data_IF_089207933977
#
_entry.id   IF_089207933977
#
_cell.length_a   1.000
_cell.length_b   1.000
_cell.length_c   1.000
_cell.angle_alpha   90.00
_cell.angle_beta   90.00
_cell.angle_gamma   90.00
#
_symmetry.space_group_name_H-M   'P 1'
#
loop_
_entity.id
_entity.type
_entity.pdbx_description
1 polymer ?
#
# COMPACT_ATOMS: atom_id res chain seq x y z
N UNK A 1 17.88 -23.44 39.74
CA UNK A 1 17.49 -24.05 38.64
C UNK A 1 16.09 -23.55 38.11
N UNK A 2 15.09 -22.90 38.81
CA UNK A 2 14.36 -21.93 38.77
C UNK A 2 14.57 -20.83 37.75
N UNK A 3 15.76 -20.07 38.42
CA UNK A 3 16.34 -18.57 38.09
C UNK A 3 16.74 -18.66 36.25
N UNK A 4 17.48 -19.69 36.17
CA UNK A 4 17.60 -20.11 34.53
C UNK A 4 17.04 -20.25 34.10
N UNK A 5 15.62 -21.13 34.24
CA UNK A 5 14.50 -21.38 33.58
C UNK A 5 14.17 -20.04 33.06
N UNK A 6 13.98 -18.98 34.15
CA UNK A 6 13.55 -17.80 33.72
C UNK A 6 14.12 -17.15 32.57
N UNK A 7 15.40 -16.72 33.43
CA UNK A 7 15.97 -16.48 32.13
C UNK A 7 16.14 -16.69 30.88
N UNK A 8 16.05 -18.15 30.44
CA UNK A 8 15.84 -18.60 28.83
C UNK A 8 14.59 -18.70 28.65
N UNK A 9 13.13 -18.47 29.67
CA UNK A 9 12.04 -18.22 28.99
C UNK A 9 11.98 -16.87 28.43
N UNK A 10 12.40 -15.84 28.99
CA UNK A 10 12.69 -14.61 28.80
C UNK A 10 13.57 -14.29 27.38
N UNK A 11 14.85 -14.85 27.64
CA UNK A 11 15.61 -14.96 26.37
C UNK A 11 14.94 -15.33 25.02
N UNK A 12 14.24 -16.71 25.18
CA UNK A 12 13.67 -16.99 24.24
C UNK A 12 11.92 -15.99 23.74
N UNK A 13 11.50 -15.63 24.67
CA UNK A 13 10.68 -14.20 24.74
C UNK A 13 11.12 -12.97 23.34
N UNK A 14 12.36 -12.27 24.12
CA UNK A 14 12.99 -11.78 23.73
C UNK A 14 13.36 -12.05 21.96
N UNK A 15 13.56 -13.08 21.67
CA UNK A 15 14.11 -13.97 20.51
C UNK A 15 12.98 -13.99 19.33
N UNK A 16 12.21 -14.18 19.96
CA UNK A 16 10.36 -14.55 19.18
C UNK A 16 10.32 -13.15 18.84
N UNK A 17 10.11 -12.14 19.61
CA UNK A 17 9.57 -10.80 19.35
C UNK A 17 10.64 -10.28 18.63
N UNK A 18 11.92 -10.27 18.63
CA UNK A 18 12.82 -9.84 17.72
C UNK A 18 12.80 -10.35 16.20
N UNK A 19 12.45 -11.91 16.10
CA UNK A 19 12.61 -12.39 14.79
C UNK A 19 10.92 -12.02 14.15
N UNK A 20 9.98 -11.77 14.98
CA UNK A 20 8.62 -11.04 14.45
C UNK A 20 8.85 -9.64 13.54
N UNK A 21 9.80 -8.78 14.42
CA UNK A 21 10.19 -7.40 14.08
C UNK A 21 10.85 -7.26 12.93
N UNK A 22 12.21 -8.50 12.98
CA UNK A 22 12.82 -8.39 12.11
C UNK A 22 12.59 -9.50 10.87
N UNK A 23 11.15 -9.63 10.95
CA UNK A 23 10.46 -10.72 9.55
C UNK A 23 10.03 -9.21 8.91
N UNK A 24 9.23 -7.67 9.40
CA UNK A 24 8.50 -6.91 8.82
C UNK A 24 9.18 -5.88 8.01
N UNK A 25 10.52 -5.68 8.64
CA UNK A 25 11.06 -4.34 8.44
C UNK A 25 11.64 -4.29 7.15
N UNK A 26 11.87 -5.54 6.72
CA UNK A 26 12.28 -4.86 4.94
C UNK A 26 11.46 -4.73 4.09
N UNK A 27 10.15 -5.05 4.85
CA UNK A 27 8.64 -5.01 3.65
C UNK A 27 8.33 -3.63 4.09
N UNK A 28 8.65 -3.40 5.32
CA UNK A 28 8.45 -1.41 5.38
C UNK A 28 9.62 -0.28 5.07
N UNK A 29 10.79 -0.91 4.31
CA UNK A 29 11.62 -0.35 3.84
C UNK A 29 11.26 -0.10 2.38
N UNK A 30 11.06 -0.82 1.73
CA UNK A 30 10.06 -1.31 0.40
C UNK A 30 9.53 -0.57 0.20
N UNK A 31 8.29 -0.78 0.79
CA UNK A 31 7.03 0.32 1.17
C UNK A 31 7.71 1.92 0.99
N UNK A 32 8.45 1.75 1.75
CA UNK A 32 8.49 2.84 1.81
C UNK A 32 9.77 4.14 1.01
N UNK A 33 10.14 3.20 0.63
CA UNK A 33 10.93 3.92 -0.42
C UNK A 33 10.19 3.75 -2.19
N UNK A 34 9.53 3.14 -2.25
CA UNK A 34 8.62 3.21 -3.58
C UNK A 34 7.78 4.39 -3.35
N UNK A 35 7.08 4.43 -2.09
CA UNK A 35 6.62 5.63 -1.20
C UNK A 35 6.83 7.33 -1.83
N UNK A 36 7.88 7.33 -0.76
CA UNK A 36 9.12 8.39 -1.33
C UNK A 36 9.96 8.36 -2.62
N UNK A 37 9.88 7.76 -3.67
CA UNK A 37 9.87 7.78 -5.29
C UNK A 37 8.68 8.21 -5.55
N UNK A 38 8.02 7.68 -5.55
CA UNK A 38 5.84 8.34 -5.80
C UNK A 38 6.26 9.57 -5.32
N UNK A 39 6.57 9.93 -4.21
CA UNK A 39 6.00 11.30 -3.83
C UNK A 39 7.13 12.19 -4.25
N UNK A 40 8.05 11.67 -4.56
CA UNK A 40 9.41 13.05 -5.06
C UNK A 40 9.13 12.99 -6.79
N UNK A 41 8.58 12.19 -7.18
CA UNK A 41 8.17 12.42 -8.69
C UNK A 41 6.91 13.09 -9.04
N UNK A 42 5.81 12.80 -7.86
CA UNK A 42 4.90 13.85 -7.84
C UNK A 42 5.36 15.08 -7.49
N UNK A 43 6.12 15.71 -6.61
CA UNK A 43 6.57 16.81 -6.23
C UNK A 43 7.48 17.67 -7.29
N UNK A 44 8.17 16.57 -7.83
CA UNK A 44 9.21 17.19 -8.81
C UNK A 44 8.10 17.59 -10.42
N UNK A 45 7.17 16.82 -10.69
CA UNK A 45 6.08 17.00 -11.77
C UNK A 45 5.08 17.85 -11.68
N UNK A 46 4.77 18.55 -10.14
CA UNK A 46 3.69 19.89 -10.12
C UNK A 46 4.59 20.44 -9.66
N UNK A 47 6.15 20.92 -9.37
CA UNK A 47 7.09 21.88 -9.55
C UNK A 47 7.35 22.02 -10.77
N UNK A 48 7.57 21.55 -12.01
CA UNK A 48 7.95 21.37 -13.34
C UNK A 48 6.48 21.87 -14.19
N UNK A 49 5.28 21.83 -13.66
CA UNK A 49 3.89 22.11 -13.87
C UNK A 49 4.09 23.57 -13.36
N UNK A 50 4.43 24.19 -12.48
CA UNK A 50 4.05 25.68 -11.70
C UNK A 50 5.09 26.26 -12.47
N UNK A 51 6.33 26.14 -12.90
CA UNK A 51 7.55 26.43 -13.30
C UNK A 51 7.36 26.67 -14.48
N UNK A 52 6.46 25.93 -15.66
CA UNK A 52 6.13 26.29 -16.95
C UNK A 52 7.43 25.17 -17.86
N UNK A 53 7.60 24.14 -17.21
CA UNK A 53 8.86 23.70 -17.43
C UNK A 53 8.95 21.96 -17.56
N UNK A 54 7.33 21.82 -18.17
CA UNK A 54 7.32 20.57 -17.75
C UNK A 54 6.76 20.41 -19.71
N UNK A 55 7.52 19.07 -19.81
CA UNK A 55 7.73 18.87 -21.18
C UNK A 55 6.31 18.22 -22.15
N UNK A 56 5.77 17.32 -20.62
CA UNK A 56 4.87 16.53 -20.84
C UNK A 56 3.61 17.19 -20.45
N UNK A 57 2.24 16.67 -20.80
CA UNK A 57 1.14 17.27 -19.88
C UNK A 57 1.69 16.41 -18.77
N UNK A 58 0.81 17.05 -17.29
CA UNK A 58 0.47 16.02 -16.29
C UNK A 58 0.16 14.81 -16.51
N UNK A 59 0.96 13.81 -15.92
CA UNK A 59 0.15 12.28 -15.61
C UNK A 59 -0.23 12.53 -14.71
N UNK A 60 -2.01 12.43 -14.69
CA UNK A 60 -3.12 12.38 -13.30
C UNK A 60 -2.50 10.74 -12.70
N UNK A 61 -2.64 10.67 -11.97
CA UNK A 61 -2.67 9.76 -11.17
C UNK A 61 -4.14 8.82 -11.30
N UNK A 62 -5.10 9.18 -12.10
CA UNK A 62 -6.53 8.79 -12.12
C UNK A 62 -6.31 7.90 -13.49
N UNK A 63 -5.15 8.07 -14.67
CA UNK A 63 -4.44 7.28 -15.52
C UNK A 63 -3.70 6.29 -15.72
N UNK A 64 -3.43 6.31 -14.16
CA UNK A 64 -2.25 5.07 -14.02
C UNK A 64 -3.02 3.93 -14.29
N UNK A 65 -2.58 2.96 -15.74
CA UNK A 65 -3.14 1.98 -16.07
C UNK A 65 -2.18 0.42 -15.51
N UNK A 66 -2.60 -0.42 -14.58
CA UNK A 66 -1.70 -1.40 -13.97
C UNK A 66 -1.63 -2.31 -15.06
N UNK A 67 -0.20 -3.20 -15.60
CA UNK A 67 -0.35 -4.57 -16.59
C UNK A 67 -1.42 -5.30 -15.73
N UNK A 68 -1.80 -6.05 -16.20
CA UNK A 68 -3.29 -7.20 -16.00
C UNK A 68 -2.00 -8.24 -15.63
N UNK A 69 -0.87 -8.43 -15.05
CA UNK A 69 -0.19 -9.39 -14.46
C UNK A 69 0.03 -8.83 -13.41
N UNK A 70 -0.36 -7.18 -12.58
CA UNK A 70 -0.13 -7.39 -10.95
C UNK A 70 -1.29 -7.65 -10.47
N UNK A 71 -2.43 -7.77 -10.85
CA UNK A 71 -3.41 -8.22 -9.96
C UNK A 71 -2.52 -9.66 -9.49
N UNK A 72 -2.95 -10.81 -10.79
CA UNK A 72 -2.69 -12.27 -10.13
C UNK A 72 -1.42 -12.34 -9.63
N UNK A 73 -0.68 -11.15 -9.65
CA UNK A 73 1.10 -11.72 -9.08
C UNK A 73 0.65 -11.27 -7.52
N UNK A 74 -0.18 -10.08 -7.31
CA UNK A 74 -1.32 -10.14 -6.28
C UNK A 74 -1.34 -11.11 -5.38
N UNK A 75 -2.21 -11.90 -5.88
CA UNK A 75 -3.32 -12.68 -5.55
C UNK A 75 -2.33 -13.91 -5.04
N UNK A 76 -1.37 -14.09 -6.20
CA UNK A 76 -0.18 -15.48 -5.26
C UNK A 76 0.45 -15.06 -4.91
N UNK A 77 0.98 -13.81 -4.93
CA UNK A 77 2.26 -13.03 -3.82
C UNK A 77 1.61 -13.14 -2.26
N UNK A 78 0.06 -13.01 -1.95
CA UNK A 78 -1.07 -12.97 -0.70
C UNK A 78 -0.80 -14.33 -0.20
N UNK A 79 -1.32 -15.12 -1.13
CA UNK A 79 -1.21 -16.84 -0.77
C UNK A 79 -0.72 -17.09 -0.80
N UNK A 80 0.70 -17.41 -1.00
CA UNK A 80 2.26 -17.60 -0.83
C UNK A 80 2.84 -17.19 0.81
N UNK A 81 2.41 -16.09 0.84
CA UNK A 81 2.67 -15.25 2.22
C UNK A 81 1.86 -15.98 3.60
N UNK A 82 0.50 -16.33 3.20
CA UNK A 82 -0.38 -16.94 4.34
C UNK A 82 -0.37 -18.72 4.11
N UNK A 83 0.04 -19.66 3.29
CA UNK A 83 0.32 -20.71 3.06
C UNK A 83 1.70 -21.24 3.49
N UNK A 84 2.80 -20.73 2.91
CA UNK A 84 4.04 -20.82 2.62
C UNK A 84 4.69 -21.33 4.44
N UNK A 85 5.79 -21.63 4.89
CA UNK A 85 6.15 -21.46 5.84
C UNK A 85 7.62 -20.94 5.62
N UNK A 86 8.37 -20.61 6.84
CA UNK A 86 10.16 -19.90 6.77
C UNK A 86 10.43 -18.76 5.68
N UNK A 87 11.38 -18.75 5.20
CA UNK A 87 11.50 -17.66 4.35
C UNK A 87 10.92 -17.49 2.96
N UNK A 88 10.10 -18.54 2.54
CA UNK A 88 9.29 -18.39 1.33
C UNK A 88 8.65 -17.59 1.94
N UNK A 89 7.52 -17.19 3.01
CA UNK A 89 6.75 -16.93 3.50
C UNK A 89 7.28 -15.41 4.01
N UNK A 90 8.09 -15.00 4.29
CA UNK A 90 9.05 -13.56 4.45
C UNK A 90 9.11 -12.81 2.79
N UNK A 91 9.88 -13.51 1.82
CA UNK A 91 9.81 -12.98 0.49
C UNK A 91 8.21 -12.76 0.16
N UNK A 92 7.06 -13.60 0.17
CA UNK A 92 6.10 -13.30 -0.37
C UNK A 92 5.10 -12.27 0.13
N UNK A 93 5.80 -11.81 1.63
CA UNK A 93 4.94 -11.21 2.48
C UNK A 93 5.77 -9.73 1.86
N UNK A 94 6.81 -9.46 1.34
CA UNK A 94 7.52 -8.59 1.30
C UNK A 94 7.10 -8.29 -0.16
N UNK A 95 7.35 -8.66 -1.21
CA UNK A 95 6.74 -8.99 -2.68
C UNK A 95 4.90 -8.25 -2.54
N UNK A 96 4.05 -8.98 -1.57
CA UNK A 96 2.74 -8.27 -1.55
C UNK A 96 2.69 -7.02 -0.75
N UNK A 97 3.50 -6.65 -0.08
CA UNK A 97 3.29 -5.73 0.53
C UNK A 97 3.70 -5.04 -0.79
N UNK A 98 4.73 -4.78 -1.64
CA UNK A 98 5.25 -4.00 -2.16
C UNK A 98 4.70 -3.98 -3.93
N UNK A 99 3.69 -5.03 -3.98
CA UNK A 99 2.77 -4.96 -5.58
C UNK A 99 0.92 -4.08 -4.74
N UNK A 100 0.84 -4.41 -3.32
CA UNK A 100 -0.02 -3.34 -2.65
C UNK A 100 0.11 -2.28 -3.04
N UNK A 101 0.99 -1.01 -3.16
CA UNK A 101 1.08 -0.06 -3.18
C UNK A 101 0.38 0.72 -4.47
N UNK A 102 0.87 0.28 -5.44
CA UNK A 102 0.32 0.61 -7.06
C UNK A 102 -1.36 0.36 -7.07
N UNK A 103 -1.76 -0.30 -5.77
CA UNK A 103 -3.17 -1.07 -5.95
C UNK A 103 -3.88 0.03 -4.67
N UNK A 104 -3.22 0.46 -3.81
CA UNK A 104 -3.74 1.53 -2.90
C UNK A 104 -3.70 2.85 -3.51
N UNK A 105 -2.71 3.02 -4.54
CA UNK A 105 -2.69 4.48 -4.96
C UNK A 105 -4.20 4.51 -5.94
N UNK A 106 -4.28 3.43 -7.11
CA UNK A 106 -5.27 3.08 -8.11
C UNK A 106 -6.21 3.09 -6.65
N UNK A 107 -7.07 2.57 -5.26
CA UNK A 107 -8.12 2.96 -4.79
C UNK A 107 -8.51 4.09 -4.13
N UNK A 108 -7.51 4.74 -3.83
CA UNK A 108 -7.08 6.18 -3.47
C UNK A 108 -7.89 7.06 -4.32
N UNK A 109 -7.59 6.98 -5.70
CA UNK A 109 -7.67 7.91 -6.88
C UNK A 109 -9.79 7.77 -7.20
N UNK A 110 -9.87 6.19 -6.71
CA UNK A 110 -11.22 6.11 -6.88
C UNK A 110 -11.98 6.79 -6.17
N UNK A 111 -11.09 6.78 -4.81
CA UNK A 111 -12.14 7.82 -3.40
C UNK A 111 -12.01 9.53 -3.71
N UNK A 112 -11.16 9.71 -4.18
CA UNK A 112 -10.71 11.14 -4.25
C UNK A 112 -11.65 11.61 -6.13
N UNK A 113 -11.95 10.59 -6.94
CA UNK A 113 -12.93 10.69 -7.85
C UNK A 113 -14.08 10.88 -7.54
N UNK A 114 -14.63 10.35 -6.62
CA UNK A 114 -15.83 9.65 -5.98
C UNK A 114 -16.48 11.13 -4.78
N UNK A 115 -15.20 11.26 -3.77
CA UNK A 115 -15.11 12.74 -2.86
C UNK A 115 -15.11 13.94 -3.95
N UNK A 116 -15.02 13.99 -5.05
CA UNK A 116 -15.12 15.37 -6.10
C UNK A 116 -16.70 15.51 -6.44
N UNK A 117 -17.40 14.53 -6.10
CA UNK A 117 -18.96 14.42 -7.20
C UNK A 117 -19.73 14.75 -5.37
N UNK A 118 -19.06 15.57 -3.95
CA UNK A 118 -19.83 15.97 -3.16
C UNK A 118 -19.13 17.58 -2.57
N UNK A 119 -20.64 17.82 -2.69
CA UNK A 119 -20.42 19.84 -2.27
C UNK A 119 -19.17 20.12 -1.19
N UNK A 120 -19.01 19.10 -0.24
CA UNK A 120 -18.08 18.97 0.95
C UNK A 120 -16.92 18.18 0.53
N UNK A 121 -15.81 18.47 -0.65
CA UNK A 121 -14.87 17.65 -1.09
C UNK A 121 -13.69 17.84 0.39
N UNK A 122 -13.92 18.90 0.76
CA UNK A 122 -12.34 18.96 1.57
C UNK A 122 -12.53 18.33 2.93
N UNK A 123 -13.92 18.48 3.21
CA UNK A 123 -14.34 17.82 4.76
C UNK A 123 -14.58 16.36 4.34
N UNK A 124 -15.15 15.79 3.18
CA UNK A 124 -15.13 14.28 3.00
C UNK A 124 -13.74 13.65 2.76
N UNK A 125 -12.65 14.46 2.30
CA UNK A 125 -11.52 13.64 2.52
C UNK A 125 -10.84 13.70 3.61
N UNK A 126 -10.88 14.61 4.47
CA UNK A 126 -10.24 15.06 5.85
C UNK A 126 -10.73 13.97 6.57
N UNK A 127 -12.18 13.68 6.67
CA UNK A 127 -13.27 12.59 7.04
C UNK A 127 -12.69 10.84 7.39
N UNK A 128 -12.16 11.18 5.51
CA UNK A 128 -11.55 9.40 5.20
C UNK A 128 -10.57 9.28 5.53
N UNK A 129 -9.43 10.80 5.42
CA UNK A 129 -8.17 10.60 5.80
C UNK A 129 -7.52 10.14 7.50
N UNK A 130 -8.79 10.75 8.51
CA UNK A 130 -9.02 10.91 9.42
C UNK A 130 -9.47 9.17 9.96
N UNK A 131 -10.28 8.50 9.41
CA UNK A 131 -10.99 7.49 9.85
C UNK A 131 -9.79 6.35 9.19
N UNK A 132 -9.08 6.50 7.48
CA UNK A 132 -7.96 5.64 7.33
C UNK A 132 -6.65 5.95 8.29
N UNK A 133 -6.36 7.01 9.17
CA UNK A 133 -5.32 7.09 10.14
C UNK A 133 -5.99 6.09 11.24
N UNK A 134 -6.89 6.46 11.95
CA UNK A 134 -7.41 6.02 13.27
C UNK A 134 -7.56 3.93 13.28
N UNK A 135 -8.09 3.70 11.64
CA UNK A 135 -8.50 1.94 11.58
C UNK A 135 -7.49 1.64 10.29
N UNK A 136 -6.40 1.93 10.54
CA UNK A 136 -5.22 1.80 9.41
C UNK A 136 -5.29 0.32 9.05
N UNK A 137 -5.08 -0.29 9.78
CA UNK A 137 -4.94 -2.17 9.11
C UNK A 137 -6.62 -2.66 8.62
N UNK A 138 -7.91 -2.39 9.53
CA UNK A 138 -8.87 -2.88 8.16
C UNK A 138 -8.60 -2.47 6.87
N UNK A 139 -8.66 -0.59 6.85
CA UNK A 139 -8.72 0.20 6.10
C UNK A 139 -7.96 0.13 4.76
N UNK A 140 -6.63 0.38 5.32
CA UNK A 140 -5.76 -0.05 3.70
C UNK A 140 -6.53 -1.16 3.07
N UNK A 141 -6.74 -2.80 3.84
CA UNK A 141 -6.84 -3.80 2.60
C UNK A 141 -8.21 -3.51 2.08
N UNK A 142 -8.88 -2.47 2.83
CA UNK A 142 -10.09 -2.00 1.94
C UNK A 142 -10.28 -1.87 0.54
N UNK A 143 -9.17 -0.57 0.87
CA UNK A 143 -8.65 0.70 -0.24
C UNK A 143 -8.07 -0.48 -1.57
N UNK A 144 -6.61 -1.22 -0.64
CA UNK A 144 -6.22 -2.27 -1.15
C UNK A 144 -7.24 -3.14 -2.35
N UNK A 145 -8.05 -4.02 -1.95
CA UNK A 145 -9.09 -4.59 -2.80
C UNK A 145 -9.97 -3.74 -3.89
N UNK A 146 -10.20 -2.72 -3.23
CA UNK A 146 -11.04 -1.72 -4.18
C UNK A 146 -9.97 -1.13 -5.64
N UNK A 147 -8.76 -1.04 -4.93
CA UNK A 147 -8.16 -0.61 -6.23
C UNK A 147 -7.93 -2.29 -7.31
N UNK A 148 -7.70 -3.09 -6.55
CA UNK A 148 -7.53 -4.47 -7.16
C UNK A 148 -9.03 -4.70 -8.51
N UNK A 149 -10.30 -4.36 -7.56
CA UNK A 149 -11.64 -4.35 -7.96
C UNK A 149 -11.30 -3.25 -9.61
N UNK A 150 -11.38 -2.27 -9.13
CA UNK A 150 -11.41 -1.15 -10.01
C UNK A 150 -10.12 -2.22 -11.39
N UNK A 151 -9.08 -2.61 -11.04
CA UNK A 151 -8.31 -2.69 -12.50
C UNK A 151 -8.92 -3.93 -13.24
N UNK A 152 -9.88 -4.91 -12.44
CA UNK A 152 -10.54 -6.12 -12.80
C UNK A 152 -12.12 -5.49 -13.50
N UNK A 153 -12.62 -4.33 -12.93
CA UNK A 153 -13.84 -4.18 -13.80
C UNK A 153 -13.96 -3.13 -14.39
N UNK A 154 -12.96 -2.11 -14.81
CA UNK A 154 -12.63 -1.54 -15.81
C UNK A 154 -13.71 0.09 -15.06
N UNK A 155 -13.86 -0.50 -14.11
CA UNK A 155 -15.42 0.72 -13.79
C UNK A 155 -15.08 1.94 -14.47
N UNK A 156 -13.75 2.37 -14.09
CA UNK A 156 -13.59 3.88 -14.66
C UNK A 156 -14.63 4.22 -16.17
N UNK A 157 -14.14 2.96 -17.06
CA UNK A 157 -14.63 3.48 -18.58
C UNK A 157 -16.00 3.44 -18.14
N UNK A 158 -16.76 2.97 -17.63
CA UNK A 158 -18.70 3.29 -17.35
C UNK A 158 -18.81 4.43 -16.21
N UNK A 159 -17.99 4.61 -15.80
CA UNK A 159 -18.52 6.06 -14.40
C UNK A 159 -17.81 7.52 -15.15
N UNK A 160 -16.97 7.28 -16.20
CA UNK A 160 -17.02 8.76 -17.23
C UNK A 160 -17.87 8.75 -18.33
#
# INVERSE_FOLDING_TARGET
LGQFAGEAGELAAVAGMVADYAAIVPGIIAVSWVLMTVINAALAQLLALRGGQAQRPGAPLAELWLPGWCGPALAIGTLAALVAGGDLAFFAQGLAALLAVPFLMQGLAVVHSLAHRLPARGLALAGFYLVLILFSWPLVVVVVVLGLVEDWAHLRRRLA
#
